data_IF_210804937570
#
_entry.id   IF_210804937570
#
_cell.length_a   1.000
_cell.length_b   1.000
_cell.length_c   1.000
_cell.angle_alpha   90.00
_cell.angle_beta   90.00
_cell.angle_gamma   90.00
#
_symmetry.space_group_name_H-M   'P 1'
#
loop_
_entity.id
_entity.type
_entity.pdbx_description
1 polymer ?
#
# COMPACT_ATOMS: atom_id res chain seq x y z
N UNK A 1 -4.02 19.98 0.79
CA UNK A 1 -3.33 19.05 0.92
C UNK A 1 -2.02 18.41 -0.60
N UNK A 2 -0.74 18.45 -0.47
CA UNK A 2 0.05 18.15 -0.81
C UNK A 2 0.74 16.73 -0.70
N UNK A 3 0.92 15.83 -1.43
CA UNK A 3 1.59 14.16 -1.35
C UNK A 3 2.90 13.99 -1.44
N UNK A 4 3.62 13.95 -0.37
CA UNK A 4 5.32 13.58 -0.20
C UNK A 4 5.77 12.53 -0.66
N UNK A 5 6.45 12.25 -1.67
CA UNK A 5 6.84 11.25 -1.76
C UNK A 5 8.53 10.97 -1.68
N UNK A 6 9.50 10.77 -0.62
CA UNK A 6 10.86 10.38 -1.04
C UNK A 6 11.55 9.56 -0.57
N UNK A 7 12.68 8.83 -0.63
CA UNK A 7 13.39 7.50 -0.88
C UNK A 7 14.09 7.42 0.33
N UNK A 8 13.63 5.91 1.04
CA UNK A 8 14.13 6.24 2.73
C UNK A 8 15.30 4.87 2.30
N UNK A 9 16.09 5.19 2.92
CA UNK A 9 17.44 4.05 2.51
C UNK A 9 17.35 3.04 3.78
N UNK A 10 16.15 2.74 4.82
CA UNK A 10 15.85 1.88 5.49
C UNK A 10 14.82 1.87 5.86
N UNK A 11 14.02 0.29 5.70
CA UNK A 11 12.95 0.07 6.43
C UNK A 11 12.34 0.42 7.87
N UNK A 12 11.69 1.08 8.44
CA UNK A 12 11.06 1.23 10.19
C UNK A 12 10.15 -0.19 10.68
N UNK A 13 10.17 -0.43 11.77
CA UNK A 13 9.31 -1.54 12.37
C UNK A 13 8.40 -0.81 12.97
N UNK A 14 8.87 1.00 13.39
CA UNK A 14 7.47 1.94 14.00
C UNK A 14 6.31 2.34 13.13
N UNK A 15 6.44 2.71 11.37
CA UNK A 15 5.80 3.00 10.24
C UNK A 15 5.40 1.96 10.22
N UNK A 16 3.72 2.55 10.16
CA UNK A 16 2.79 2.30 8.82
C UNK A 16 3.85 0.81 7.79
N UNK A 17 3.02 0.24 6.97
CA UNK A 17 4.22 -0.34 6.33
C UNK A 17 3.15 -0.81 4.73
N UNK A 18 3.41 -0.56 3.90
CA UNK A 18 2.83 -1.19 2.22
C UNK A 18 3.86 -2.16 1.51
N UNK A 19 3.81 -3.53 1.80
CA UNK A 19 4.27 -4.45 0.96
C UNK A 19 3.76 -4.84 -0.58
N UNK A 20 4.24 -4.55 -1.27
CA UNK A 20 4.19 -5.46 -2.57
C UNK A 20 4.65 -6.85 -2.74
N UNK A 21 4.10 -7.75 -3.13
CA UNK A 21 4.81 -8.90 -2.85
C UNK A 21 4.41 -10.42 -4.39
N UNK A 22 4.45 -11.03 -4.30
CA UNK A 22 3.98 -12.56 -4.79
C UNK A 22 3.98 -13.35 -3.98
N UNK A 23 3.05 -14.55 -4.64
CA UNK A 23 2.92 -15.93 -3.70
C UNK A 23 4.39 -16.42 -3.20
N UNK A 24 5.09 -16.16 -3.75
CA UNK A 24 6.97 -16.64 -3.66
C UNK A 24 7.72 -15.60 -2.72
N UNK A 25 6.85 -14.49 -2.28
CA UNK A 25 7.79 -13.70 -1.54
C UNK A 25 7.82 -13.68 -0.25
N UNK A 26 9.06 -13.43 0.45
CA UNK A 26 9.87 -13.57 1.53
C UNK A 26 9.19 -12.71 2.53
N UNK A 27 8.15 -13.05 3.23
CA UNK A 27 7.38 -11.92 4.00
C UNK A 27 7.82 -12.56 5.22
N UNK A 28 8.91 -13.34 6.00
CA UNK A 28 9.94 -13.09 7.35
C UNK A 28 10.40 -11.99 7.36
N UNK A 29 10.66 -11.31 5.88
CA UNK A 29 11.60 -9.59 6.11
C UNK A 29 10.95 -8.65 6.77
N UNK A 30 9.32 -8.46 7.09
CA UNK A 30 8.94 -7.12 7.31
C UNK A 30 8.11 -7.47 8.87
N UNK A 31 8.68 -8.06 9.48
CA UNK A 31 8.48 -8.18 11.34
C UNK A 31 7.21 -8.69 11.65
N UNK A 32 6.56 -9.74 11.03
CA UNK A 32 5.14 -11.15 11.52
C UNK A 32 5.21 -11.41 12.17
N UNK A 33 4.64 -11.57 13.48
CA UNK A 33 4.61 -12.80 14.03
C UNK A 33 4.32 -14.31 13.68
N UNK A 34 4.91 -15.32 13.96
CA UNK A 34 4.10 -16.84 13.61
C UNK A 34 2.64 -17.12 13.14
N UNK A 35 2.04 -16.18 14.68
CA UNK A 35 0.45 -16.30 13.76
C UNK A 35 0.49 -15.58 12.43
N UNK A 36 0.88 -14.14 12.60
CA UNK A 36 0.66 -13.06 11.27
C UNK A 36 0.69 -13.62 9.85
N UNK A 37 2.22 -14.72 10.21
CA UNK A 37 3.01 -15.38 8.50
C UNK A 37 1.86 -16.44 8.67
N UNK A 38 1.59 -17.03 9.32
CA UNK A 38 0.11 -18.05 8.93
C UNK A 38 -0.76 -17.71 8.53
N UNK A 39 -1.53 -16.50 8.95
CA UNK A 39 -2.73 -15.63 8.65
C UNK A 39 -2.04 -15.09 7.19
N UNK A 40 -0.95 -14.80 6.74
CA UNK A 40 -0.79 -14.09 5.52
C UNK A 40 -0.84 -15.36 4.57
N UNK A 41 -0.09 -16.32 4.51
CA UNK A 41 0.40 -17.65 3.95
C UNK A 41 -1.30 -18.09 3.50
N UNK A 42 -2.40 -18.36 4.85
CA UNK A 42 -3.71 -19.07 4.76
C UNK A 42 -4.39 -18.28 3.61
N UNK A 43 -4.09 -16.88 3.45
CA UNK A 43 -5.32 -15.82 2.64
C UNK A 43 -4.41 -16.24 1.08
N UNK A 44 -3.25 -15.79 1.01
CA UNK A 44 -2.69 -15.99 -0.42
C UNK A 44 -2.97 -17.24 -0.79
N UNK A 45 -3.24 -18.72 0.09
CA UNK A 45 -3.36 -19.77 -0.60
C UNK A 45 -4.93 -19.39 -1.38
N UNK A 46 -5.68 -18.88 -0.93
CA UNK A 46 -7.06 -19.28 -0.84
C UNK A 46 -7.24 -17.70 -2.44
N UNK A 47 -6.16 -17.19 -2.87
CA UNK A 47 -6.29 -16.02 -3.86
C UNK A 47 -6.99 -14.82 -3.26
N UNK A 48 -6.68 -14.77 -1.74
CA UNK A 48 -6.62 -12.85 -1.64
C UNK A 48 -5.16 -12.33 -1.73
N UNK A 49 -5.19 -10.97 -2.88
CA UNK A 49 -4.34 -10.38 -2.98
C UNK A 49 -4.25 -9.80 -2.13
N UNK A 50 -4.79 -8.54 -1.68
CA UNK A 50 -5.01 -7.50 -0.99
C UNK A 50 -5.13 -7.87 1.19
N UNK A 51 -4.21 -7.80 1.95
CA UNK A 51 -4.44 -8.38 3.16
C UNK A 51 -3.86 -7.43 3.98
N UNK A 52 -4.54 -6.97 4.83
CA UNK A 52 -4.62 -5.72 5.93
C UNK A 52 -4.21 -6.35 7.25
N UNK A 53 -2.92 -6.52 8.22
CA UNK A 53 -2.94 -6.33 9.23
C UNK A 53 -2.49 -5.00 10.02
N UNK A 54 -3.27 -5.29 11.00
CA UNK A 54 -3.04 -4.25 12.58
C UNK A 54 -2.72 -4.92 13.68
N UNK A 55 -1.46 -4.49 13.76
CA UNK A 55 -0.36 -4.60 15.09
C UNK A 55 -0.51 -3.78 16.02
N UNK A 56 -1.81 -3.18 16.22
CA UNK A 56 -1.88 -2.51 17.16
C UNK A 56 -0.94 -1.05 17.35
N UNK A 57 0.22 -0.83 16.93
CA UNK A 57 1.12 0.05 17.05
C UNK A 57 1.63 0.43 15.44
N UNK A 58 1.68 -0.37 14.60
CA UNK A 58 1.51 -0.25 13.09
C UNK A 58 0.46 -0.73 12.39
N UNK A 59 0.75 -0.64 11.13
CA UNK A 59 -0.85 -1.13 10.35
C UNK A 59 0.48 -1.70 8.80
N UNK A 60 0.16 -2.88 8.54
CA UNK A 60 0.87 -3.67 7.21
C UNK A 60 -0.63 -3.89 6.58
N UNK A 61 -0.20 -3.58 5.02
CA UNK A 61 -0.69 -3.33 4.30
C UNK A 61 0.01 -4.39 2.65
N UNK A 62 -0.62 -5.45 2.66
CA UNK A 62 0.24 -6.81 1.50
C UNK A 62 -0.59 -6.13 0.38
N UNK A 63 0.01 -6.54 -0.80
CA UNK A 63 -0.37 -6.12 -1.62
C UNK A 63 0.46 -7.34 -3.16
N UNK A 64 -0.38 -7.87 -2.96
CA UNK A 64 0.30 -9.18 -4.60
C UNK A 64 -0.55 -8.44 -5.51
N UNK A 65 0.60 -7.86 -6.39
CA UNK A 65 -0.05 -7.52 -7.96
C UNK A 65 -0.21 -8.53 -9.05
N UNK A 66 -1.28 -9.03 -9.53
CA UNK A 66 -1.55 -9.96 -10.35
C UNK A 66 -0.97 -9.33 -12.09
N UNK A 67 0.18 -10.36 -12.69
CA UNK A 67 0.37 -9.99 -13.73
C UNK A 67 -0.51 -10.20 -14.89
N UNK A 68 -0.29 -8.68 -16.07
CA UNK A 68 -1.07 -9.13 -16.57
C UNK A 68 0.03 -9.29 -18.43
N UNK A 69 -1.28 -9.35 -19.23
CA UNK A 69 -0.72 -9.72 -20.88
C UNK A 69 0.24 -8.30 -21.52
N UNK A 70 0.33 -7.53 -20.84
CA UNK A 70 0.90 -6.16 -21.26
C UNK A 70 1.93 -5.59 -20.45
N UNK A 71 3.07 -5.26 -20.50
CA UNK A 71 3.74 -3.78 -19.32
C UNK A 71 2.69 -3.11 -19.09
N UNK A 72 2.17 -2.38 -20.25
CA UNK A 72 1.54 -1.28 -19.88
C UNK A 72 0.25 -1.18 -19.32
N UNK A 73 -0.53 -2.56 -19.51
CA UNK A 73 -1.55 -2.99 -18.30
C UNK A 73 -0.96 -3.22 -16.71
N UNK A 74 0.15 -4.08 -17.28
CA UNK A 74 0.85 -4.11 -15.57
C UNK A 74 1.13 -3.05 -14.68
N UNK A 75 1.48 -1.65 -15.53
CA UNK A 75 1.79 -0.09 -14.82
C UNK A 75 -0.06 0.11 -14.18
N UNK A 76 -0.18 -0.16 -15.21
CA UNK A 76 -1.95 0.61 -14.80
C UNK A 76 -2.12 -0.15 -13.54
N UNK A 77 -2.34 -1.42 -13.50
CA UNK A 77 -3.09 -1.98 -12.65
C UNK A 77 -2.42 -1.83 -11.12
N UNK A 78 -0.92 -1.33 -11.16
CA UNK A 78 -0.09 -0.98 -9.95
C UNK A 78 -0.81 0.47 -9.40
N UNK A 79 -1.03 1.16 -10.50
CA UNK A 79 -1.40 2.94 -10.16
C UNK A 79 -3.28 2.47 -9.55
N UNK A 80 -4.19 1.92 -10.51
CA UNK A 80 -4.81 1.27 -9.67
C UNK A 80 -5.38 0.29 -8.20
N UNK A 81 -4.18 -0.01 -8.00
CA UNK A 81 -3.87 -0.73 -6.60
C UNK A 81 -3.69 0.26 -5.56
N UNK A 82 -2.73 1.11 -6.07
CA UNK A 82 -2.76 2.73 -5.37
C UNK A 82 -3.62 3.61 -5.12
N UNK A 83 -4.41 3.51 -5.79
CA UNK A 83 -5.61 4.39 -6.06
C UNK A 83 -7.15 3.55 -4.99
N UNK A 84 -6.67 2.62 -4.59
CA UNK A 84 -7.44 1.84 -3.94
C UNK A 84 -7.23 1.63 -2.86
N UNK A 85 -5.60 1.49 -2.40
CA UNK A 85 -4.88 1.38 -1.19
C UNK A 85 -4.86 2.87 -0.67
N UNK A 86 -4.93 3.92 -1.20
CA UNK A 86 -4.69 5.04 -0.23
C UNK A 86 -6.17 5.70 0.52
N UNK A 87 -7.50 5.02 -0.36
CA UNK A 87 -8.51 4.97 0.32
C UNK A 87 -8.40 4.00 1.89
N UNK A 88 -8.06 3.03 1.84
CA UNK A 88 -8.31 2.49 3.03
C UNK A 88 -6.82 2.83 4.38
N UNK A 89 -5.49 3.76 3.59
CA UNK A 89 -5.23 4.50 4.19
C UNK A 89 -5.76 5.79 5.21
N UNK A 90 -6.46 6.16 4.18
CA UNK A 90 -7.09 7.65 4.14
C UNK A 90 -8.13 7.37 5.58
N UNK A 91 -9.32 6.09 5.54
CA UNK A 91 -10.27 5.39 6.48
C UNK A 91 -9.56 5.49 7.82
N UNK A 92 -8.28 4.61 7.82
CA UNK A 92 -7.38 3.96 8.72
C UNK A 92 -7.00 5.62 9.57
N UNK A 93 -6.90 6.73 8.75
CA UNK A 93 -6.33 7.93 9.35
C UNK A 93 -4.76 7.88 9.49
N UNK A 94 -4.17 7.12 8.61
CA UNK A 94 -2.73 6.96 8.64
C UNK A 94 -2.07 7.89 7.94
N UNK A 95 -1.05 9.02 8.06
CA UNK A 95 -1.03 10.55 7.47
C UNK A 95 0.63 9.91 7.14
N UNK A 96 1.13 8.50 7.30
CA UNK A 96 2.35 8.40 6.74
C UNK A 96 2.47 6.92 6.57
N UNK A 97 2.90 6.06 5.52
CA UNK A 97 3.25 4.76 5.46
C UNK A 97 4.38 4.50 4.19
N UNK A 98 5.51 3.46 5.01
CA UNK A 98 7.10 3.27 3.90
C UNK A 98 6.11 2.54 2.62
N UNK A 99 6.97 1.99 1.60
CA UNK A 99 6.29 1.04 0.55
C UNK A 99 7.79 0.71 -0.09
N UNK A 100 7.23 -0.86 0.48
CA UNK A 100 8.44 -1.63 0.01
C UNK A 100 8.32 -2.53 -1.29
N UNK A 101 8.96 -3.11 -2.22
CA UNK A 101 8.90 -4.15 -3.07
C UNK A 101 9.45 -5.35 -2.59
N UNK A 102 9.13 -6.38 -2.27
CA UNK A 102 9.59 -7.91 -2.41
C UNK A 102 9.72 -8.85 -2.95
N UNK A 103 8.65 -8.06 -4.17
CA UNK A 103 8.83 -9.24 -5.61
C UNK A 103 10.08 -8.30 -6.19
N UNK A 104 10.32 -9.46 -7.39
CA UNK A 104 11.39 -8.87 -8.68
C UNK A 104 11.27 -8.07 -9.71
N UNK A 105 10.04 -7.17 -9.71
CA UNK A 105 9.64 -6.74 -10.48
C UNK A 105 9.52 -5.89 -9.24
N UNK A 106 9.93 -4.53 -9.16
CA UNK A 106 9.69 -3.23 -8.68
C UNK A 106 8.44 -2.45 -9.26
N UNK A 107 7.38 -2.97 -8.56
CA UNK A 107 6.13 -1.44 -8.60
C UNK A 107 5.90 -0.29 -7.86
N UNK A 108 6.74 -0.51 -6.97
CA UNK A 108 6.38 0.75 -5.95
C UNK A 108 6.21 1.97 -6.45
N UNK A 109 7.13 2.29 -7.14
CA UNK A 109 6.79 3.85 -7.56
C UNK A 109 5.56 4.04 -8.42
N UNK A 110 5.14 3.21 -9.12
CA UNK A 110 3.69 3.29 -9.91
C UNK A 110 2.12 2.91 -8.36
N UNK A 111 2.39 2.13 -8.08
CA UNK A 111 1.70 2.59 -6.66
C UNK A 111 1.86 3.65 -6.03
N UNK A 112 2.71 4.23 -5.33
CA UNK A 112 3.07 5.42 -5.10
C UNK A 112 2.27 6.55 -5.68
N UNK A 113 2.33 6.08 -7.30
CA UNK A 113 2.42 7.82 -7.76
C UNK A 113 0.46 7.67 -8.28
N UNK A 114 -0.12 6.25 -8.10
CA UNK A 114 -1.52 5.84 -8.13
C UNK A 114 -1.92 6.33 -6.83
N UNK A 115 -0.96 6.34 -6.05
CA UNK A 115 -2.01 6.68 -4.47
C UNK A 115 -2.29 8.29 -3.95
N UNK A 116 -0.77 9.11 -4.59
CA UNK A 116 -0.41 10.40 -4.81
C UNK A 116 -1.69 11.06 -5.63
N UNK A 117 -1.83 10.57 -6.54
CA UNK A 117 -3.11 10.40 -7.68
C UNK A 117 -4.55 10.75 -7.11
N UNK A 118 -4.81 9.96 -6.05
CA UNK A 118 -5.85 9.57 -5.95
C UNK A 118 -6.52 10.23 -4.36
N UNK A 119 -5.16 10.75 -3.95
CA UNK A 119 -5.33 11.36 -2.84
C UNK A 119 -5.42 12.93 -2.98
N UNK A 120 -5.37 13.47 -4.09
CA UNK A 120 -5.49 14.57 -4.90
C UNK A 120 -7.39 15.35 -4.37
N UNK A 121 -7.51 15.98 -4.03
CA UNK A 121 -8.73 16.58 -3.92
C UNK A 121 -8.44 18.42 -4.19
N UNK A 122 -9.67 18.62 -5.11
CA UNK A 122 -10.33 20.05 -5.59
C UNK A 122 -11.34 21.02 -4.70
N UNK A 123 -10.79 20.92 -3.45
CA UNK A 123 -11.43 21.39 -2.40
C UNK A 123 -11.57 23.01 -2.66
N UNK A 124 -11.48 23.61 -3.69
CA UNK A 124 -11.10 25.43 -3.92
C UNK A 124 -12.13 25.94 -3.74
N UNK A 125 -13.33 25.41 -3.92
CA UNK A 125 -14.82 26.52 -3.67
C UNK A 125 -15.80 25.98 -2.88
N UNK A 126 -15.16 24.65 -1.46
CA UNK A 126 -15.81 24.38 -0.50
C UNK A 126 -16.07 25.42 0.76
N UNK A 127 -17.13 25.71 1.00
CA UNK A 127 -17.08 26.52 2.27
C UNK A 127 -16.87 26.50 3.63
N UNK A 128 -16.48 25.09 3.34
CA UNK A 128 -15.04 24.46 4.57
C UNK A 128 -14.50 23.65 4.06
N UNK A 129 -13.04 23.58 3.31
CA UNK A 129 -12.34 22.87 2.99
C UNK A 129 -11.83 21.34 4.34
N UNK A 130 -11.93 22.11 4.71
CA UNK A 130 -11.30 20.97 6.12
C UNK A 130 -12.20 19.74 6.49
N UNK A 131 -13.38 19.82 6.83
CA UNK A 131 -14.01 18.84 6.49
C UNK A 131 -14.78 18.14 5.53
N UNK A 132 -13.66 18.33 4.15
CA UNK A 132 -14.31 17.50 3.24
C UNK A 132 -12.64 16.84 3.02
N UNK A 133 -11.15 17.54 3.89
CA UNK A 133 -9.88 16.69 3.42
C UNK A 133 -10.08 15.19 4.01
N UNK A 134 -9.78 14.38 3.31
CA UNK A 134 -8.93 12.95 3.46
C UNK A 134 -8.05 12.89 3.94
N UNK A 135 -7.87 12.33 5.61
CA UNK A 135 -6.28 12.27 5.95
C UNK A 135 -5.97 11.75 5.41
#
# INVERSE_FOLDING_TARGET
MHSIIHKVEATSKARHLVVLGSLDSDFSKIGLSKLEYDFVTSKLVVGEHSIHINQYSRSIFIECLREESTKSNNLEKARETGAKLVKRINDAKIEEVELISLSSSDMSLYVAEGMALANYQFLKYFSNPEKNETV
#
